data_IF_713661947398
#
_entry.id   IF_713661947398
#
_cell.length_a   1.000
_cell.length_b   1.000
_cell.length_c   1.000
_cell.angle_alpha   90.00
_cell.angle_beta   90.00
_cell.angle_gamma   90.00
#
_symmetry.space_group_name_H-M   'P 1'
#
loop_
_entity.id
_entity.type
_entity.pdbx_description
1 polymer ?
#
# COMPACT_ATOMS: atom_id res chain seq x y z
N UNK A 1 -4.81 -0.97 -2.31
CA UNK A 1 -5.65 -0.49 -2.54
C UNK A 1 -6.82 -1.27 -2.06
N UNK A 2 -7.16 -2.53 -1.49
CA UNK A 2 -8.31 -3.02 -0.44
C UNK A 2 -9.17 -1.81 0.33
N UNK A 3 -8.04 -1.68 1.64
CA UNK A 3 -8.56 -0.79 2.13
C UNK A 3 -8.92 0.43 1.55
N UNK A 4 -8.36 0.87 1.25
CA UNK A 4 -9.19 2.28 0.50
C UNK A 4 -10.41 2.07 -0.48
N UNK A 5 -10.83 1.23 -0.84
CA UNK A 5 -11.73 0.95 -1.76
C UNK A 5 -13.24 0.79 -0.01
N UNK A 6 -12.38 -0.37 0.28
CA UNK A 6 -13.71 -0.38 1.64
C UNK A 6 -13.66 0.82 2.32
N UNK A 7 -12.77 1.50 2.56
CA UNK A 7 -13.19 3.05 3.33
C UNK A 7 -14.40 4.13 2.48
N UNK A 8 -13.90 3.71 1.13
CA UNK A 8 -14.73 4.18 -0.01
C UNK A 8 -16.42 3.78 0.34
N UNK A 9 -16.80 2.22 0.11
CA UNK A 9 -17.84 1.88 0.67
C UNK A 9 -18.57 2.15 1.98
N UNK A 10 -17.52 2.47 3.06
CA UNK A 10 -18.14 2.83 4.25
C UNK A 10 -18.47 3.96 4.55
N UNK A 11 -17.82 5.29 3.37
CA UNK A 11 -18.19 6.57 3.06
C UNK A 11 -17.84 7.08 4.55
N UNK A 12 -18.20 8.17 5.39
CA UNK A 12 -17.80 8.77 6.42
C UNK A 12 -17.74 7.95 7.78
N UNK A 13 -18.22 6.71 7.62
CA UNK A 13 -18.36 6.08 8.93
C UNK A 13 -16.64 5.14 8.56
N UNK A 14 -16.25 5.08 7.67
CA UNK A 14 -14.87 4.27 7.21
C UNK A 14 -13.95 5.44 7.90
N UNK A 15 -14.34 6.33 8.16
CA UNK A 15 -13.27 7.34 8.94
C UNK A 15 -13.10 7.43 9.89
N UNK A 16 -14.21 7.04 11.11
CA UNK A 16 -14.51 6.64 12.45
C UNK A 16 -13.08 5.59 13.20
N UNK A 17 -12.73 6.27 14.27
CA UNK A 17 -11.62 5.43 14.91
C UNK A 17 -12.12 3.78 15.55
N UNK A 18 -13.73 3.67 15.58
CA UNK A 18 -14.26 2.69 15.53
C UNK A 18 -14.56 2.27 14.70
N UNK A 19 -14.34 1.88 13.57
CA UNK A 19 -13.95 1.07 12.87
C UNK A 19 -12.80 0.32 12.49
N UNK A 20 -12.61 -0.75 12.43
CA UNK A 20 -11.28 -1.28 12.11
C UNK A 20 -10.96 -0.88 11.08
N UNK A 21 -11.80 -0.49 9.76
CA UNK A 21 -11.38 -0.47 8.44
C UNK A 21 -10.23 0.89 8.51
N UNK A 22 -10.38 1.78 9.28
CA UNK A 22 -9.31 2.61 9.22
C UNK A 22 -7.68 2.57 9.98
N UNK A 23 -7.84 2.03 10.93
CA UNK A 23 -6.70 1.05 10.96
C UNK A 23 -6.10 0.43 10.26
N UNK A 24 -6.88 -0.55 9.95
CA UNK A 24 -6.32 -1.52 8.19
C UNK A 24 -5.48 -0.42 7.32
N UNK A 25 -6.50 0.34 6.68
CA UNK A 25 -5.94 1.59 5.99
C UNK A 25 -4.48 2.36 6.87
N UNK A 26 -4.54 2.41 7.72
CA UNK A 26 -3.17 2.87 8.33
C UNK A 26 -2.00 2.29 8.21
N UNK A 27 -2.36 0.75 8.11
CA UNK A 27 -1.12 -0.25 8.25
C UNK A 27 -0.88 -0.09 7.13
N UNK A 28 -1.70 -0.42 6.12
CA UNK A 28 -1.38 -0.65 4.44
C UNK A 28 -0.68 0.21 3.95
N UNK A 29 -1.08 1.87 4.85
CA UNK A 29 0.01 2.88 3.86
C UNK A 29 1.13 2.71 4.75
N UNK A 30 1.31 2.35 6.02
CA UNK A 30 2.85 2.15 6.55
C UNK A 30 3.61 1.20 5.80
N UNK A 31 3.15 0.37 5.14
CA UNK A 31 4.21 -1.42 4.72
C UNK A 31 4.37 -0.57 3.52
N UNK A 32 3.91 0.57 2.64
CA UNK A 32 4.37 0.95 1.64
C UNK A 32 5.41 1.90 1.41
N UNK A 33 5.95 2.70 2.71
CA UNK A 33 7.13 3.38 3.15
C UNK A 33 7.93 2.65 3.74
N UNK A 34 7.46 1.37 4.58
CA UNK A 34 8.21 0.95 5.34
C UNK A 34 9.34 -0.42 5.17
N UNK A 35 8.68 -1.09 4.16
CA UNK A 35 8.76 -2.79 3.91
C UNK A 35 9.14 -2.49 2.56
N UNK A 36 9.65 -0.56 1.71
CA UNK A 36 10.59 -0.95 0.48
C UNK A 36 9.19 0.23 0.35
N UNK A 37 10.14 1.52 0.25
CA UNK A 37 9.47 2.56 -0.85
C UNK A 37 9.25 1.80 -2.46
N UNK A 38 7.85 2.17 -2.98
CA UNK A 38 7.77 1.06 -3.76
C UNK A 38 8.42 1.48 -5.32
N UNK A 39 9.15 2.73 -4.82
CA UNK A 39 9.68 3.35 -6.26
C UNK A 39 10.97 2.39 -6.44
N UNK A 40 12.00 2.13 -4.95
CA UNK A 40 13.18 1.34 -4.64
C UNK A 40 12.87 0.13 -5.32
N UNK A 41 11.79 -0.45 -4.81
CA UNK A 41 11.45 -1.88 -5.53
C UNK A 41 11.41 -1.96 -7.06
N UNK A 42 10.74 -1.19 -7.66
CA UNK A 42 10.62 -0.67 -8.97
C UNK A 42 12.09 -0.44 -9.58
N UNK A 43 13.03 0.05 -9.10
CA UNK A 43 14.38 0.27 -10.01
C UNK A 43 14.82 -1.12 -9.63
N UNK A 44 14.92 -1.32 -8.45
CA UNK A 44 15.67 -3.26 -8.27
C UNK A 44 15.15 -4.64 -8.99
N UNK A 45 14.03 -4.45 -9.73
CA UNK A 45 13.25 -5.26 -10.23
C UNK A 45 14.05 -4.83 -11.89
N UNK A 46 13.84 -3.67 -11.89
CA UNK A 46 14.66 -3.23 -13.45
C UNK A 46 15.64 -3.74 -13.80
N UNK A 47 16.55 -3.52 -12.96
CA UNK A 47 18.02 -3.73 -12.50
C UNK A 47 18.44 -5.22 -12.82
N UNK A 48 17.51 -6.06 -12.14
CA UNK A 48 17.75 -7.21 -12.50
C UNK A 48 16.92 -7.97 -13.50
N UNK A 49 15.80 -7.13 -14.19
CA UNK A 49 15.48 -7.76 -15.81
C UNK A 49 16.28 -7.35 -16.63
N UNK A 50 17.14 -6.32 -16.48
CA UNK A 50 17.90 -5.68 -17.56
C UNK A 50 19.50 -6.81 -17.34
N UNK A 51 19.40 -7.01 -16.12
CA UNK A 51 21.14 -8.10 -16.18
C UNK A 51 20.18 -9.43 -16.60
N UNK A 52 19.20 -9.97 -16.64
CA UNK A 52 18.96 -11.31 -16.92
C UNK A 52 19.12 -11.34 -18.44
N UNK A 53 18.96 -10.25 -19.08
CA UNK A 53 18.36 -10.07 -20.78
C UNK A 53 19.72 -10.10 -21.43
N UNK A 54 20.84 -9.96 -21.36
CA UNK A 54 22.27 -9.56 -21.11
C UNK A 54 23.10 -10.82 -21.28
#
# INVERSE_FOLDING_TARGET
DVTRMAMQVHGAYGYMKDMEIERLYRDAKLTEIYEGVSEIQRVIIADHLLREKG
#
